data_IF_257933672223
#
_entry.id   IF_257933672223
#
_cell.length_a   1.000
_cell.length_b   1.000
_cell.length_c   1.000
_cell.angle_alpha   90.00
_cell.angle_beta   90.00
_cell.angle_gamma   90.00
#
_symmetry.space_group_name_H-M   'P 1'
#
loop_
_entity.id
_entity.type
_entity.pdbx_description
1 polymer ?
#
# COMPACT_ATOMS: atom_id res chain seq x y z
N UNK A 1 19.16 8.82 19.05
CA UNK A 1 19.42 9.26 18.35
C UNK A 1 18.86 10.24 17.90
N UNK A 2 18.88 11.64 18.24
CA UNK A 2 17.62 12.56 18.05
C UNK A 2 17.80 13.22 17.06
N UNK A 3 18.85 13.58 16.33
CA UNK A 3 19.40 14.94 15.41
C UNK A 3 20.18 13.81 14.08
N UNK A 4 20.05 12.87 13.93
CA UNK A 4 20.52 12.11 12.96
C UNK A 4 20.82 12.07 10.99
N UNK A 5 19.38 12.72 10.82
CA UNK A 5 19.29 12.99 9.32
C UNK A 5 18.79 14.30 8.44
N UNK A 6 17.92 15.13 9.43
CA UNK A 6 18.31 16.52 9.49
C UNK A 6 19.25 17.00 8.41
N UNK A 7 20.31 17.28 8.66
CA UNK A 7 21.39 17.74 7.95
C UNK A 7 22.12 17.57 6.64
N UNK A 8 21.18 17.01 6.42
CA UNK A 8 22.11 16.41 4.78
C UNK A 8 21.00 17.26 3.99
N UNK A 9 20.48 17.92 3.84
CA UNK A 9 19.62 18.76 3.29
C UNK A 9 20.04 20.42 2.84
N UNK A 10 20.89 20.01 1.46
CA UNK A 10 21.00 20.82 0.03
C UNK A 10 22.26 20.44 -0.34
N UNK A 11 21.89 19.20 -1.37
CA UNK A 11 22.82 18.95 -2.69
C UNK A 11 22.32 17.90 -3.63
N UNK A 12 21.42 17.02 -3.43
CA UNK A 12 21.27 16.11 -4.46
C UNK A 12 19.71 15.70 -3.92
N UNK A 13 19.34 16.22 -5.34
CA UNK A 13 17.83 16.11 -5.21
C UNK A 13 17.70 14.26 -6.22
N UNK A 14 18.93 13.89 -5.96
CA UNK A 14 19.46 12.52 -6.73
C UNK A 14 20.17 11.42 -6.34
N UNK A 15 20.06 11.54 -4.72
CA UNK A 15 20.46 10.57 -4.12
C UNK A 15 19.12 9.07 -3.89
N UNK A 16 19.37 8.35 -4.52
CA UNK A 16 18.12 7.73 -4.74
C UNK A 16 17.83 6.61 -3.30
N UNK A 17 18.72 6.34 -2.18
CA UNK A 17 18.96 6.14 -1.11
C UNK A 17 17.66 6.97 -0.03
N UNK A 18 17.90 8.16 -0.40
CA UNK A 18 16.83 9.38 0.48
C UNK A 18 15.90 8.93 -0.02
N UNK A 19 14.97 8.20 -1.27
CA UNK A 19 13.71 8.08 -1.63
C UNK A 19 13.29 7.19 -1.30
N UNK A 20 14.36 6.02 -1.18
CA UNK A 20 14.51 4.52 -0.67
C UNK A 20 14.07 4.76 0.50
N UNK A 21 14.59 5.21 1.76
CA UNK A 21 14.28 5.35 2.90
C UNK A 21 12.56 6.17 3.05
N UNK A 22 12.60 7.34 2.73
CA UNK A 22 11.79 8.32 2.86
C UNK A 22 10.08 7.13 2.58
N UNK A 23 10.18 6.07 1.57
CA UNK A 23 9.74 5.37 0.85
C UNK A 23 9.54 3.98 2.26
N UNK A 24 10.29 3.60 2.70
CA UNK A 24 10.20 2.53 3.53
C UNK A 24 9.50 2.92 4.90
N UNK A 25 10.19 4.38 5.31
CA UNK A 25 9.67 5.10 6.94
C UNK A 25 7.88 5.35 6.09
N UNK A 26 7.73 5.65 4.92
CA UNK A 26 6.18 6.22 4.51
C UNK A 26 5.24 4.24 5.09
N UNK A 27 5.79 3.60 4.05
CA UNK A 27 4.80 2.20 4.05
C UNK A 27 4.82 1.44 5.71
N UNK A 28 6.28 1.93 6.68
CA UNK A 28 5.95 1.36 7.59
C UNK A 28 5.06 2.31 8.65
N UNK A 29 4.94 3.35 8.36
CA UNK A 29 4.34 4.40 9.80
C UNK A 29 2.99 3.72 9.23
N UNK A 30 2.56 3.86 8.24
CA UNK A 30 0.96 3.57 7.38
C UNK A 30 0.79 2.47 7.94
N UNK A 31 1.45 1.17 7.93
CA UNK A 31 1.48 -0.40 8.09
C UNK A 31 0.76 0.08 9.95
N UNK A 32 1.94 0.68 10.57
CA UNK A 32 1.77 0.65 12.24
C UNK A 32 0.59 1.82 12.58
N UNK A 33 0.09 2.88 11.64
CA UNK A 33 -0.82 3.35 11.95
C UNK A 33 -2.34 2.69 11.61
N UNK A 34 -2.05 1.21 10.91
CA UNK A 34 -3.54 0.86 10.67
C UNK A 34 -3.57 -0.23 12.26
N UNK A 35 -2.28 -0.59 12.59
CA UNK A 35 -2.27 -1.96 13.50
C UNK A 35 -2.50 -0.89 14.79
N UNK A 36 -1.58 0.00 15.06
CA UNK A 36 -1.70 0.57 16.78
C UNK A 36 -2.57 1.55 16.88
N UNK A 37 -3.25 2.46 15.50
CA UNK A 37 -4.35 3.58 15.45
C UNK A 37 -3.79 4.77 16.26
N UNK A 38 -2.60 4.84 16.41
CA UNK A 38 -2.14 6.18 16.98
C UNK A 38 -1.90 7.33 15.37
N UNK A 39 -1.96 8.64 15.74
CA UNK A 39 -2.18 9.24 15.13
C UNK A 39 -0.39 10.10 14.68
N UNK A 40 0.36 9.69 15.03
CA UNK A 40 1.69 9.96 15.10
C UNK A 40 2.30 9.01 14.39
N UNK A 41 2.10 7.83 13.96
CA UNK A 41 2.65 7.35 13.01
C UNK A 41 1.98 7.48 11.23
N UNK A 42 0.61 7.76 11.41
CA UNK A 42 -0.57 8.14 10.21
C UNK A 42 0.65 9.94 10.19
N UNK A 43 0.53 10.46 11.00
CA UNK A 43 1.60 12.28 10.63
C UNK A 43 2.75 11.88 9.90
N UNK A 44 3.37 11.05 10.57
CA UNK A 44 4.95 10.78 9.65
C UNK A 44 4.31 10.47 8.55
N UNK A 45 3.67 8.78 7.85
CA UNK A 45 4.05 8.91 7.10
C UNK A 45 3.17 9.78 6.41
N UNK A 46 2.32 10.85 6.51
CA UNK A 46 2.05 11.77 5.46
C UNK A 46 3.14 12.98 5.07
N UNK A 47 4.37 13.27 6.36
CA UNK A 47 5.23 13.97 6.13
C UNK A 47 5.99 13.32 4.87
N UNK A 48 6.32 11.80 5.40
CA UNK A 48 7.28 11.45 3.89
C UNK A 48 6.60 11.27 3.19
N UNK A 49 4.87 11.13 2.42
CA UNK A 49 4.44 11.16 1.64
C UNK A 49 4.46 12.32 0.54
N UNK A 50 4.45 13.43 1.50
CA UNK A 50 4.50 15.02 1.28
C UNK A 50 6.17 15.36 0.82
N UNK A 51 6.75 14.31 0.84
CA UNK A 51 8.28 15.12 0.28
C UNK A 51 8.73 13.91 -1.19
N UNK A 52 7.94 13.01 -0.73
CA UNK A 52 8.41 11.98 -1.93
C UNK A 52 7.23 12.69 -3.58
N UNK A 53 6.07 12.97 -2.87
CA UNK A 53 4.96 13.79 -3.88
C UNK A 53 5.83 15.29 -4.75
N UNK A 54 6.13 16.02 -3.63
CA UNK A 54 6.92 17.09 -4.36
C UNK A 54 8.07 16.49 -5.32
N UNK A 55 8.94 15.90 -5.06
CA UNK A 55 9.77 15.44 -5.95
C UNK A 55 9.20 14.60 -6.92
N UNK A 56 8.07 14.26 -6.89
CA UNK A 56 7.22 13.17 -8.19
C UNK A 56 6.92 14.50 -9.32
N UNK A 57 6.12 15.72 -8.52
CA UNK A 57 5.88 17.20 -8.89
C UNK A 57 7.00 18.03 -9.83
N UNK A 58 8.29 17.78 -9.08
CA UNK A 58 9.16 18.12 -9.55
C UNK A 58 9.90 17.84 -11.13
N UNK A 59 9.58 16.72 -11.24
CA UNK A 59 9.66 16.04 -12.62
C UNK A 59 10.27 14.65 -12.19
N UNK A 60 10.84 14.02 -10.90
CA UNK A 60 11.74 13.10 -11.13
C UNK A 60 10.73 11.30 -11.26
N UNK A 61 11.00 10.96 -12.32
CA UNK A 61 10.20 9.91 -12.74
C UNK A 61 10.67 8.77 -12.02
N UNK A 62 11.47 8.61 -11.21
CA UNK A 62 12.13 7.60 -10.43
C UNK A 62 11.36 7.47 -8.90
N UNK A 63 10.81 8.73 -8.85
CA UNK A 63 10.03 8.63 -7.55
C UNK A 63 8.53 8.46 -7.65
N UNK A 64 7.83 8.35 -8.74
CA UNK A 64 6.45 7.95 -9.40
C UNK A 64 5.95 6.90 -8.69
N UNK A 65 6.58 5.95 -8.77
CA UNK A 65 6.13 4.42 -8.16
C UNK A 65 5.97 4.90 -6.72
N UNK A 66 6.94 5.08 -5.87
CA UNK A 66 7.04 4.95 -4.66
C UNK A 66 5.49 6.08 -4.25
N UNK A 67 5.35 7.28 -5.06
CA UNK A 67 4.10 7.96 -4.47
C UNK A 67 2.70 7.42 -4.61
N UNK A 68 2.78 6.80 -6.32
CA UNK A 68 1.64 5.73 -6.64
C UNK A 68 0.78 4.76 -4.69
N UNK A 69 2.06 4.48 -4.49
CA UNK A 69 1.94 3.08 -3.49
C UNK A 69 1.63 3.99 -2.38
N UNK A 70 2.26 5.12 -1.98
CA UNK A 70 2.35 5.76 -1.26
C UNK A 70 0.56 6.88 -0.99
N UNK A 71 0.00 6.95 -1.83
CA UNK A 71 -1.34 7.72 -2.44
C UNK A 71 -2.22 6.78 -1.93
N UNK A 72 -2.42 5.87 -2.40
CA UNK A 72 -3.00 4.37 -1.91
C UNK A 72 -2.89 3.85 -0.46
N UNK A 73 -1.71 4.13 -0.08
CA UNK A 73 -2.05 3.72 1.75
C UNK A 73 -2.13 4.88 2.33
N UNK A 74 -2.19 5.90 1.84
CA UNK A 74 -2.82 7.10 2.68
C UNK A 74 -4.28 6.98 2.50
N UNK A 75 -4.87 6.80 1.54
CA UNK A 75 -6.04 6.41 1.42
C UNK A 75 -7.04 5.09 1.72
N UNK A 76 -5.96 3.97 2.15
CA UNK A 76 -6.49 3.08 2.46
C UNK A 76 -6.58 3.34 4.71
N UNK A 77 -5.63 4.20 4.98
CA UNK A 77 -5.64 4.66 6.52
C UNK A 77 -6.66 5.62 6.57
N UNK A 78 -6.82 6.42 5.73
CA UNK A 78 -8.27 7.30 5.78
C UNK A 78 -9.38 7.03 5.86
N UNK A 79 -9.76 5.60 5.02
CA UNK A 79 -10.39 4.74 5.09
C UNK A 79 -10.83 3.90 6.23
N UNK A 80 -9.89 3.27 6.65
CA UNK A 80 -9.73 2.61 8.27
C UNK A 80 -10.23 3.25 8.99
N UNK A 81 -9.73 4.50 9.06
CA UNK A 81 -9.81 5.41 10.42
C UNK A 81 -12.02 5.68 10.53
N UNK A 82 -12.06 6.33 9.23
CA UNK A 82 -13.91 6.26 8.75
C UNK A 82 -14.76 5.04 9.14
N UNK A 83 -14.31 3.93 8.54
CA UNK A 83 -15.56 2.85 8.92
C UNK A 83 -14.97 2.81 10.78
N UNK A 84 -14.03 3.00 11.34
CA UNK A 84 -14.09 3.22 13.04
C UNK A 84 -14.79 3.89 13.48
N UNK A 85 -14.98 5.16 12.93
CA UNK A 85 -15.88 6.56 13.49
C UNK A 85 -17.21 6.16 13.19
N UNK A 86 -18.01 5.18 12.23
CA UNK A 86 -19.17 4.83 11.61
C UNK A 86 -19.62 3.96 12.78
N UNK A 87 -18.22 2.86 12.91
CA UNK A 87 -18.99 1.79 14.01
C UNK A 87 -19.42 2.80 15.37
N UNK A 88 -18.38 3.33 15.84
CA UNK A 88 -18.58 3.99 17.23
C UNK A 88 -20.19 5.00 16.94
N UNK A 89 -20.02 5.12 15.62
CA UNK A 89 -21.13 6.59 15.50
C UNK A 89 -22.93 5.67 14.35
N UNK A 90 -23.22 4.94 15.28
CA UNK A 90 -24.64 4.04 14.45
C UNK A 90 -25.36 5.44 14.89
N UNK A 91 -26.31 6.17 13.94
CA UNK A 91 -27.53 6.52 13.57
C UNK A 91 -27.79 7.60 12.33
N UNK A 92 -26.54 7.65 12.05
CA UNK A 92 -26.91 9.21 10.55
C UNK A 92 -26.51 8.94 9.54
N UNK A 93 -27.49 9.69 8.47
CA UNK A 93 -27.13 9.32 6.85
C UNK A 93 -26.51 10.07 6.36
N UNK A 94 -24.86 9.22 5.69
CA UNK A 94 -23.74 10.15 5.63
C UNK A 94 -23.89 10.96 3.83
N UNK A 95 -23.04 11.70 4.60
CA UNK A 95 -22.92 12.49 3.39
C UNK A 95 -21.52 12.18 2.10
N UNK A 96 -22.23 12.33 0.80
CA UNK A 96 -21.29 11.56 -0.12
C UNK A 96 -19.72 12.38 -0.66
N UNK A 97 -19.58 13.63 -0.33
CA UNK A 97 -18.92 14.70 -1.14
C UNK A 97 -17.57 14.34 -0.84
N UNK A 98 -17.22 13.66 -0.19
CA UNK A 98 -15.54 13.49 0.62
C UNK A 98 -15.44 11.87 0.76
N UNK A 99 -15.80 11.16 0.85
CA UNK A 99 -15.61 10.00 0.79
C UNK A 99 -14.75 9.25 -0.04
N UNK A 100 -13.43 8.36 0.68
CA UNK A 100 -12.61 7.70 -0.05
C UNK A 100 -13.51 6.03 -0.21
N UNK A 101 -13.44 5.70 -1.41
CA UNK A 101 -14.44 4.76 -1.49
C UNK A 101 -13.31 3.20 -1.74
N UNK A 102 -13.55 1.90 -1.37
CA UNK A 102 -13.01 0.71 -1.80
C UNK A 102 -12.44 0.86 -3.24
N UNK A 103 -13.01 1.45 -4.40
CA UNK A 103 -13.37 1.13 -5.53
C UNK A 103 -11.99 2.21 -5.51
N UNK A 104 -11.90 3.81 -5.11
CA UNK A 104 -10.83 4.57 -5.27
C UNK A 104 -9.56 4.03 -5.02
N UNK A 105 -9.49 3.17 -3.72
CA UNK A 105 -8.29 2.23 -2.68
C UNK A 105 -7.67 1.32 -3.97
N UNK A 106 -8.56 0.75 -4.89
CA UNK A 106 -8.22 -0.48 -5.49
C UNK A 106 -7.76 -0.03 -7.27
N UNK A 107 -8.51 1.12 -7.66
CA UNK A 107 -8.09 2.28 -8.63
C UNK A 107 -6.56 2.44 -8.15
N UNK A 108 -6.52 3.44 -7.46
CA UNK A 108 -4.70 3.67 -7.29
C UNK A 108 -4.09 2.38 -6.94
N UNK A 109 -4.04 1.31 -6.28
CA UNK A 109 -2.94 0.44 -6.23
C UNK A 109 -3.23 -0.19 -7.63
N UNK A 110 -4.07 -0.26 -8.43
CA UNK A 110 -4.08 -0.88 -9.85
C UNK A 110 -3.51 -0.21 -10.68
N UNK A 111 -3.24 1.05 -10.90
CA UNK A 111 -2.85 1.86 -11.31
C UNK A 111 -1.34 2.24 -11.10
N UNK A 112 -0.79 2.00 -9.29
CA UNK A 112 0.47 1.89 -9.02
C UNK A 112 1.16 0.23 -10.22
N UNK A 113 0.54 -0.75 -9.87
CA UNK A 113 1.22 -2.28 -9.77
C UNK A 113 1.53 -2.27 -11.95
N UNK A 114 0.25 -1.38 -12.24
CA UNK A 114 0.28 -1.63 -13.83
C UNK A 114 1.63 -0.21 -14.34
N UNK A 115 1.45 0.93 -13.84
CA UNK A 115 2.63 1.48 -13.85
C UNK A 115 4.13 1.19 -13.66
N UNK A 116 4.13 0.29 -11.94
CA UNK A 116 5.38 -0.29 -11.90
C UNK A 116 6.11 -1.38 -12.68
N UNK A 117 4.80 -2.12 -12.86
CA UNK A 117 5.12 -3.65 -14.10
C UNK A 117 5.94 -2.81 -15.64
N UNK A 118 5.01 -1.85 -15.85
CA UNK A 118 5.31 -1.48 -17.06
C UNK A 118 7.15 -1.11 -17.42
N UNK A 119 7.38 -0.52 -16.18
CA UNK A 119 8.47 0.50 -16.13
C UNK A 119 9.51 -0.42 -15.76
N UNK A 120 8.93 -1.72 -15.77
CA UNK A 120 10.50 -2.77 -14.84
C UNK A 120 10.84 -2.38 -13.31
N UNK A 121 9.87 -1.89 -12.61
CA UNK A 121 9.78 -1.67 -11.02
C UNK A 121 8.87 -2.66 -10.63
N UNK A 122 9.64 -3.84 -10.60
CA UNK A 122 8.81 -5.54 -10.51
C UNK A 122 8.55 -5.77 -8.84
N UNK A 123 9.65 -5.12 -8.16
CA UNK A 123 9.79 -5.54 -6.44
C UNK A 123 8.18 -4.55 -6.44
N UNK A 124 8.15 -3.23 -6.85
CA UNK A 124 7.27 -2.41 -6.55
C UNK A 124 5.80 -2.81 -6.69
N UNK A 125 5.76 -3.59 -8.08
CA UNK A 125 4.42 -3.83 -8.71
C UNK A 125 3.63 -5.47 -7.84
N UNK A 126 5.01 -5.99 -7.08
CA UNK A 126 4.51 -6.94 -5.86
C UNK A 126 4.49 -6.22 -4.75
N UNK A 127 4.78 -5.86 -4.09
CA UNK A 127 4.41 -5.04 -2.96
C UNK A 127 2.93 -4.76 -3.20
N UNK A 128 2.72 -3.53 -4.16
CA UNK A 128 1.44 -2.84 -4.37
C UNK A 128 0.43 -4.20 -4.37
N UNK A 129 0.93 -5.53 -5.14
CA UNK A 129 -0.32 -6.66 -5.48
C UNK A 129 -0.20 -6.74 -3.77
N UNK A 130 0.85 -6.83 -3.08
CA UNK A 130 0.58 -7.35 -1.78
C UNK A 130 -0.39 -6.59 -0.95
N UNK A 131 -0.01 -5.27 -0.81
CA UNK A 131 -0.75 -4.66 0.03
C UNK A 131 -2.30 -4.44 -0.52
N UNK A 132 -2.77 -4.46 -1.56
CA UNK A 132 -4.08 -4.45 -2.54
C UNK A 132 -4.82 -6.13 -2.20
N UNK A 133 -4.00 -6.68 -1.72
CA UNK A 133 -4.26 -8.41 -1.41
C UNK A 133 -4.80 -8.05 -0.07
N UNK A 134 -4.04 -7.89 1.25
CA UNK A 134 -4.27 -7.23 2.51
C UNK A 134 -5.47 -6.57 2.51
N UNK A 135 -5.39 -5.37 1.50
CA UNK A 135 -6.49 -4.96 2.07
C UNK A 135 -7.84 -5.68 1.63
N UNK A 136 -8.17 -6.18 0.82
CA UNK A 136 -9.10 -6.87 0.39
C UNK A 136 -9.50 -7.79 1.26
N UNK A 137 -8.39 -8.28 1.41
CA UNK A 137 -8.97 -9.58 2.77
C UNK A 137 -9.12 -9.09 4.14
N UNK A 138 -8.82 -7.98 4.59
CA UNK A 138 -8.60 -7.41 5.78
C UNK A 138 -9.98 -7.01 6.09
N UNK A 139 -10.04 -5.92 5.09
CA UNK A 139 -11.23 -4.59 4.93
C UNK A 139 -12.68 -4.36 4.29
N UNK A 140 -12.79 -5.52 2.95
CA UNK A 140 -13.40 -5.85 2.16
C UNK A 140 -14.27 -7.20 2.43
N UNK A 141 -13.46 -8.24 2.83
CA UNK A 141 -13.99 -10.05 3.15
C UNK A 141 -13.73 -10.40 1.52
N UNK A 142 -12.95 -9.92 0.69
CA UNK A 142 -13.18 -10.74 -0.70
C UNK A 142 -12.14 -11.41 -0.92
N UNK A 143 -12.36 -12.57 -0.23
CA UNK A 143 -10.99 -13.69 -0.56
C UNK A 143 -10.42 -14.02 -1.69
N UNK A 144 -11.95 -14.41 -3.11
CA UNK A 144 -11.03 -14.41 -4.55
C UNK A 144 -10.44 -13.71 -5.08
N UNK A 145 -11.00 -12.10 -4.65
CA UNK A 145 -9.41 -10.97 -5.11
C UNK A 145 -8.31 -10.72 -4.59
N UNK A 146 -8.75 -11.25 -3.08
CA UNK A 146 -7.23 -11.24 -2.51
C UNK A 146 -6.32 -12.66 -2.45
N UNK A 147 -7.03 -13.57 -2.97
CA UNK A 147 -6.34 -14.75 -3.17
C UNK A 147 -5.62 -14.38 -4.94
N UNK A 148 -5.92 -13.62 -5.66
CA UNK A 148 -5.86 -13.04 -7.04
C UNK A 148 -4.37 -12.30 -7.31
N UNK A 149 -4.99 -11.05 -5.78
CA UNK A 149 -3.29 -10.34 -5.78
C UNK A 149 -2.03 -11.20 -4.98
N UNK A 150 -2.49 -11.53 -4.40
CA UNK A 150 -1.23 -12.27 -3.70
C UNK A 150 -0.35 -13.33 -4.46
N UNK A 151 -1.45 -14.16 -5.57
CA UNK A 151 -0.80 -15.04 -6.53
C UNK A 151 -0.22 -13.77 -7.31
N UNK A 152 -0.41 -12.63 -8.02
CA UNK A 152 0.14 -11.79 -8.83
C UNK A 152 1.36 -11.76 -8.18
N UNK A 153 1.02 -10.77 -6.57
CA UNK A 153 2.68 -10.85 -5.82
C UNK A 153 3.55 -11.37 -6.02
N UNK A 154 3.34 -12.88 -5.79
CA UNK A 154 4.06 -13.96 -5.35
C UNK A 154 5.03 -13.85 -6.97
N UNK A 155 4.39 -14.04 -7.82
CA UNK A 155 4.89 -13.82 -9.42
C UNK A 155 5.95 -13.00 -9.66
N UNK A 156 5.56 -11.96 -9.40
CA UNK A 156 6.33 -10.41 -9.70
C UNK A 156 7.33 -10.93 -8.56
N UNK A 157 7.47 -11.04 -7.36
CA UNK A 157 8.40 -11.57 -6.50
C UNK A 157 9.52 -12.74 -7.07
N UNK A 158 8.60 -13.71 -7.53
CA UNK A 158 9.86 -14.81 -8.17
C UNK A 158 10.46 -14.08 -9.52
N UNK A 159 9.94 -13.94 -10.34
CA UNK A 159 11.18 -12.83 -11.40
C UNK A 159 11.53 -12.29 -11.12
N UNK A 160 11.59 -10.95 -9.98
CA UNK A 160 12.50 -10.20 -9.36
C UNK A 160 13.74 -10.88 -8.73
N UNK A 161 13.55 -12.12 -8.63
CA UNK A 161 14.72 -13.61 -7.59
C UNK A 161 14.81 -13.28 -6.36
N UNK A 162 13.43 -12.86 -5.96
CA UNK A 162 13.18 -12.24 -4.22
C UNK A 162 12.28 -13.77 -3.19
N UNK A 163 13.04 -15.34 -3.69
CA UNK A 163 12.45 -16.42 -3.05
C UNK A 163 12.49 -16.02 -1.14
N UNK A 164 13.18 -15.56 -1.01
CA UNK A 164 12.72 -15.41 0.38
C UNK A 164 11.65 -14.31 1.04
N UNK A 165 11.45 -13.72 0.04
CA UNK A 165 9.85 -13.21 -0.01
C UNK A 165 8.65 -13.40 -0.16
N UNK A 166 8.78 -14.77 -1.27
CA UNK A 166 8.03 -15.89 -1.41
C UNK A 166 7.15 -16.44 -1.12
N UNK A 167 8.24 -17.34 0.31
CA UNK A 167 8.06 -17.77 0.87
C UNK A 167 7.53 -17.64 2.01
N UNK A 168 8.08 -16.06 2.21
CA UNK A 168 6.99 -15.27 3.52
C UNK A 168 5.47 -14.64 3.13
N UNK A 169 5.27 -14.48 2.28
CA UNK A 169 4.05 -14.38 1.62
C UNK A 169 3.28 -15.94 1.60
N UNK A 170 3.88 -16.75 0.71
CA UNK A 170 3.21 -17.96 0.80
C UNK A 170 2.62 -18.67 2.07
N UNK A 171 3.81 -18.43 3.08
CA UNK A 171 3.24 -18.63 4.84
C UNK A 171 2.46 -17.80 5.42
N UNK A 172 2.51 -16.70 5.44
CA UNK A 172 1.79 -15.66 5.72
C UNK A 172 0.37 -15.48 5.86
N UNK A 173 0.33 -16.04 4.13
CA UNK A 173 -1.69 -15.82 3.59
C UNK A 173 -1.89 -17.21 3.06
N UNK A 174 -1.06 -18.78 3.53
CA UNK A 174 -0.96 -19.74 3.62
C UNK A 174 -3.09 -20.04 3.44
N UNK A 175 -3.37 -19.80 4.20
CA UNK A 175 -5.35 -19.78 4.25
C UNK A 175 -5.50 -19.32 2.82
N UNK A 176 -5.47 -17.88 2.51
CA UNK A 176 -5.73 -17.68 1.51
C UNK A 176 -5.38 -18.01 0.31
N UNK A 177 -4.64 -18.35 0.20
CA UNK A 177 -4.40 -19.30 -1.05
C UNK A 177 -4.34 -20.78 -1.10
N UNK A 178 -4.72 -21.13 -0.29
CA UNK A 178 -5.75 -22.71 -0.35
C UNK A 178 -6.59 -22.41 -0.66
N UNK A 179 -7.26 -21.34 -0.09
CA UNK A 179 -9.11 -21.48 -0.54
C UNK A 179 -9.43 -21.78 -2.32
N UNK A 180 -10.10 -22.98 -2.11
CA UNK A 180 -10.68 -23.08 -3.22
C UNK A 180 -11.83 -23.18 -3.11
N UNK A 181 -12.80 -22.12 -4.49
CA UNK A 181 -14.14 -21.86 -4.20
C UNK A 181 -15.19 -22.86 -4.57
N UNK A 182 -15.79 -23.17 -3.51
CA UNK A 182 -17.19 -24.23 -3.90
C UNK A 182 -17.77 -24.37 -4.54
N UNK A 183 -17.83 -24.60 -6.28
CA UNK A 183 -18.55 -25.00 -7.01
C UNK A 183 -19.88 -24.81 -6.63
N UNK A 184 -20.62 -23.91 -6.91
CA UNK A 184 -22.15 -23.74 -6.66
C UNK A 184 -22.66 -25.14 -7.55
N UNK A 185 -22.73 -26.46 -7.54
CA UNK A 185 -22.92 -27.56 -8.54
C UNK A 185 -24.81 -26.49 -8.45
N UNK A 186 -24.95 -26.04 -9.31
CA UNK A 186 -26.55 -25.61 -9.23
C UNK A 186 -27.27 -27.75 -10.17
N UNK A 187 -27.57 -28.12 -9.47
CA UNK A 187 -28.69 -29.15 -10.04
C UNK A 187 -29.50 -28.81 -10.42
#
# INVERSE_FOLDING_TARGET
>A
IRDGHDCFQKALMANPQIAMDCFLRAVSCFAAANETQQSRYEKMGEIMRGKIKKWASSGNPNVQHYNMILDAESMVCAYVKRTRKSKKLSLLPMKRHAQVLPDDIIQQYTSAIVWSARNGYQHDAALASERLGDFCLRFLGDMPEAKYRLEQSIDYWTRWGALGKVRHVQTKYSHVLQYQERSVVHD
#
